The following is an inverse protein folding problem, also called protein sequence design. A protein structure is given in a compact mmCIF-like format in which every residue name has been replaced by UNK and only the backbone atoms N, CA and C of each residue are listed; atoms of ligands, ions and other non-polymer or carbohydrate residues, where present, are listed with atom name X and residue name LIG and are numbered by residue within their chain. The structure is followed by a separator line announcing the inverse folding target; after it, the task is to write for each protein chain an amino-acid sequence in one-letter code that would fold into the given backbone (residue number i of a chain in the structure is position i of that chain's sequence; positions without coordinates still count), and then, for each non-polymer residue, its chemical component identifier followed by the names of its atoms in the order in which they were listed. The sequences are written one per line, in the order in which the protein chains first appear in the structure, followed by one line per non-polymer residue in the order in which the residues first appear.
data_IF_943987512203
#
_entry.id   IF_943987512203
#
_cell.length_a   1.000
_cell.length_b   1.000
_cell.length_c   1.000
_cell.angle_alpha   90.00
_cell.angle_beta   90.00
_cell.angle_gamma   90.00
#
_symmetry.space_group_name_H-M   'P 1'
#
loop_
_entity.id
_entity.type
_entity.pdbx_description
1 polymer ?
#
# COMPACT_ATOMS: atom_id res chain seq x y z
N UNK A 1 11.90 -18.25 9.42
CA UNK A 1 10.30 -17.36 8.80
C UNK A 1 9.86 -17.20 7.70
N UNK A 2 10.57 -17.46 6.79
CA UNK A 2 10.64 -17.88 5.15
C UNK A 2 9.32 -17.51 4.74
N UNK A 3 8.44 -17.81 5.42
CA UNK A 3 6.97 -18.15 4.69
C UNK A 3 5.84 -17.68 5.61
N UNK A 4 6.34 -16.19 6.44
CA UNK A 4 5.72 -15.72 7.49
C UNK A 4 5.52 -14.24 7.30
N UNK A 5 6.53 -13.67 5.94
CA UNK A 5 6.57 -12.01 5.58
C UNK A 5 6.38 -12.54 4.15
N UNK A 6 6.08 -11.50 3.20
CA UNK A 6 6.34 -11.01 2.10
C UNK A 6 7.61 -10.26 2.02
N UNK A 7 8.33 -11.34 1.00
CA UNK A 7 9.27 -10.68 0.46
C UNK A 7 9.64 -10.07 -1.06
N UNK A 8 9.87 -8.21 -0.56
CA UNK A 8 9.44 -7.01 -1.41
C UNK A 8 10.37 -7.94 -2.86
N UNK A 9 11.65 -8.62 -2.88
CA UNK A 9 12.61 -8.92 -3.88
C UNK A 9 11.33 -10.08 -4.77
N UNK A 10 11.09 -11.22 -3.80
CA UNK A 10 10.33 -12.00 -5.12
C UNK A 10 9.50 -11.30 -5.73
N UNK A 11 8.78 -10.66 -5.09
CA UNK A 11 7.30 -9.86 -5.95
C UNK A 11 8.10 -9.45 -7.07
N UNK A 12 8.65 -8.57 -6.89
CA UNK A 12 9.47 -7.75 -7.78
C UNK A 12 10.19 -8.91 -9.38
N UNK A 13 11.06 -9.74 -8.69
CA UNK A 13 11.12 -10.78 -9.44
C UNK A 13 10.08 -11.64 -10.21
N UNK A 14 8.94 -11.73 -9.75
CA UNK A 14 8.07 -12.43 -10.43
C UNK A 14 7.27 -11.41 -11.82
N UNK A 15 7.32 -9.98 -11.00
CA UNK A 15 6.68 -9.05 -12.08
C UNK A 15 7.97 -8.90 -13.31
N UNK A 16 9.07 -8.82 -13.22
CA UNK A 16 10.43 -8.53 -14.59
C UNK A 16 9.98 -10.26 -15.40
N UNK A 17 9.74 -11.28 -14.43
CA UNK A 17 9.19 -12.26 -15.00
C UNK A 17 7.98 -12.21 -16.20
N UNK A 18 7.26 -11.93 -15.54
CA UNK A 18 6.00 -11.48 -16.50
C UNK A 18 6.05 -10.89 -17.52
N UNK A 19 6.59 -9.77 -17.23
CA UNK A 19 7.51 -8.62 -18.05
C UNK A 19 8.02 -9.14 -19.39
N UNK A 20 8.62 -10.24 -18.63
CA UNK A 20 9.59 -10.77 -20.54
C UNK A 20 8.93 -11.74 -21.06
N UNK A 21 7.69 -12.46 -20.23
CA UNK A 21 7.36 -13.62 -20.98
C UNK A 21 5.92 -12.40 -22.28
N UNK A 22 5.40 -11.57 -21.54
CA UNK A 22 4.80 -10.58 -22.18
C UNK A 22 5.19 -9.35 -23.44
N UNK A 23 6.45 -9.42 -23.44
CA UNK A 23 7.68 -8.84 -24.18
C UNK A 23 7.41 -10.12 -25.52
N UNK A 24 8.09 -11.16 -24.71
CA UNK A 24 8.40 -12.27 -25.81
C UNK A 24 7.22 -12.84 -26.78
N UNK A 25 5.83 -12.38 -26.31
CA UNK A 25 4.30 -12.72 -26.53
C UNK A 25 3.92 -11.60 -27.78
N UNK A 26 4.19 -10.38 -26.81
CA UNK A 26 3.27 -9.37 -26.90
C UNK A 26 3.82 -8.52 -27.13
N UNK A 27 5.33 -8.68 -28.11
CA UNK A 27 6.02 -7.11 -28.09
C UNK A 27 5.53 -5.83 -28.78
N UNK A 28 4.85 -5.98 -29.42
CA UNK A 28 3.98 -3.96 -30.37
C UNK A 28 2.85 -4.12 -29.09
N UNK A 29 2.08 -5.27 -27.95
CA UNK A 29 0.86 -4.62 -27.78
C UNK A 29 1.24 -3.82 -26.50
N UNK A 30 -0.13 -2.69 -26.18
CA UNK A 30 0.38 -1.89 -25.39
C UNK A 30 -0.10 -2.76 -23.88
N UNK A 31 -0.06 -3.70 -23.81
CA UNK A 31 0.34 -4.84 -22.89
C UNK A 31 1.41 -4.69 -22.40
N UNK A 32 2.53 -4.66 -23.14
CA UNK A 32 4.05 -4.60 -22.49
C UNK A 32 4.30 -3.54 -22.04
N UNK A 33 4.57 -2.44 -22.16
CA UNK A 33 4.12 -0.93 -22.00
C UNK A 33 3.43 -1.25 -20.42
N UNK A 34 2.36 -1.88 -20.34
CA UNK A 34 1.79 -1.53 -19.03
C UNK A 34 2.61 -2.46 -17.84
N UNK A 35 3.34 -3.87 -18.63
CA UNK A 35 3.80 -4.84 -17.94
C UNK A 35 4.96 -4.21 -17.01
N UNK A 36 5.88 -3.02 -18.01
CA UNK A 36 7.10 -2.53 -17.97
C UNK A 36 6.93 -1.21 -16.76
N UNK A 37 5.85 -0.21 -16.65
CA UNK A 37 5.58 0.29 -15.55
C UNK A 37 4.59 -0.24 -14.44
N UNK A 38 4.39 -1.85 -14.50
CA UNK A 38 4.22 -2.54 -13.18
C UNK A 38 5.41 -2.64 -12.79
N UNK A 39 6.32 -3.25 -13.20
CA UNK A 39 7.69 -3.39 -12.59
C UNK A 39 8.35 -1.87 -11.79
N UNK A 40 8.25 -1.15 -12.83
CA UNK A 40 8.79 0.26 -12.16
C UNK A 40 8.13 1.02 -10.85
N UNK A 41 6.88 0.70 -10.89
CA UNK A 41 6.09 1.14 -10.34
C UNK A 41 6.20 -0.14 -8.86
N UNK A 42 6.45 -1.46 -8.94
CA UNK A 42 6.69 -2.02 -8.11
C UNK A 42 8.06 -1.88 -6.92
N UNK A 43 9.24 -1.43 -8.03
CA UNK A 43 10.27 -0.96 -7.27
C UNK A 43 9.99 0.31 -6.56
N UNK A 44 9.67 1.13 -6.96
CA UNK A 44 9.18 2.10 -6.26
C UNK A 44 8.28 1.94 -4.81
N UNK A 45 7.37 1.43 -4.96
CA UNK A 45 6.31 1.26 -4.10
C UNK A 45 6.96 -0.01 -2.97
N UNK A 46 7.82 -0.81 -3.48
CA UNK A 46 8.81 -1.57 -2.27
C UNK A 46 9.58 -0.79 -1.26
N UNK A 47 10.40 -0.19 -2.42
CA UNK A 47 11.36 1.18 -1.49
C UNK A 47 10.36 1.93 -0.69
N UNK A 48 9.33 2.61 -1.21
CA UNK A 48 8.33 3.25 -0.18
C UNK A 48 8.18 2.62 0.83
N UNK A 49 7.28 1.52 0.81
CA UNK A 49 6.96 0.68 1.77
C UNK A 49 7.96 0.47 3.31
N UNK A 50 9.34 -0.14 2.34
CA UNK A 50 10.67 -0.42 3.66
C UNK A 50 10.63 0.74 4.04
N UNK A 51 10.25 1.88 3.71
CA UNK A 51 11.17 3.50 4.36
C UNK A 51 9.88 4.22 4.99
N UNK A 52 8.99 3.16 4.90
CA UNK A 52 7.89 4.08 6.15
C UNK A 52 7.81 2.79 7.47
N UNK A 53 8.80 2.06 7.60
CA UNK A 53 9.23 1.03 8.67
C UNK A 53 9.95 1.96 10.27
N UNK A 54 10.81 2.44 9.30
CA UNK A 54 11.97 3.89 10.04
C UNK A 54 10.58 4.68 10.99
N UNK A 55 11.35 4.89 11.93
CA UNK A 55 10.54 6.12 12.99
C UNK A 55 10.69 7.26 12.06
N UNK A 56 9.69 8.03 12.28
CA UNK A 56 10.19 9.88 12.01
C UNK A 56 11.21 10.58 12.84
N UNK A 57 12.21 10.80 12.67
CA UNK A 57 13.12 11.19 13.46
C UNK A 57 13.17 12.58 13.91
N UNK A 58 12.35 13.16 13.06
CA UNK A 58 11.99 15.27 13.39
C UNK A 58 11.05 15.01 14.80
N UNK A 59 10.01 13.70 14.63
CA UNK A 59 9.36 13.92 15.75
C UNK A 59 10.01 13.16 16.83
N UNK A 60 10.83 12.51 16.92
CA UNK A 60 11.99 12.17 18.46
C UNK A 60 12.45 13.41 18.16
N UNK A 61 12.91 14.48 17.65
CA UNK A 61 13.40 15.89 17.82
C UNK A 61 12.89 16.38 18.91
N UNK A 62 11.14 16.52 18.17
CA UNK A 62 10.21 17.40 19.31
C UNK A 62 10.26 16.80 20.72
N UNK A 63 10.35 15.36 20.85
CA UNK A 63 10.71 15.16 21.95
C UNK A 63 11.53 15.13 23.29
N UNK A 64 12.46 15.23 22.37
CA UNK A 64 13.67 15.76 22.88
C UNK A 64 14.13 17.14 23.69
N UNK A 65 13.79 17.92 22.21
CA UNK A 65 13.61 19.78 22.58
C UNK A 65 12.73 19.76 23.72
N UNK A 66 11.67 19.10 23.86
CA UNK A 66 10.41 19.34 25.24
C UNK A 66 11.22 18.93 26.56
N UNK A 67 11.84 18.06 26.35
CA UNK A 67 12.40 17.43 27.79
C UNK A 67 13.54 18.09 28.59
N UNK A 68 14.17 18.90 27.28
CA UNK A 68 15.82 19.44 27.13
C UNK A 68 15.18 21.02 27.84
N UNK A 69 13.86 21.33 26.86
CA UNK A 69 12.67 23.10 27.35
C UNK A 69 12.79 22.77 29.33
N UNK A 70 12.36 21.64 29.43
CA UNK A 70 11.17 21.37 30.91
C UNK A 70 12.41 20.79 31.63
N UNK A 71 13.82 20.36 31.31
CA UNK A 71 15.01 20.20 32.17
C UNK A 71 15.65 21.73 32.48
N UNK A 72 16.35 22.45 31.24
CA UNK A 72 16.73 23.90 31.39
C UNK A 72 15.57 24.95 32.45
N UNK A 73 14.28 25.04 32.61
CA UNK A 73 13.50 25.34 32.93
C UNK A 73 13.22 24.79 34.79
N UNK A 74 13.64 23.77 35.22
CA UNK A 74 14.19 23.07 36.31
C UNK A 74 15.15 23.79 36.57
N UNK A 75 16.29 23.72 36.30
CA UNK A 75 17.48 24.42 36.64
C UNK A 75 17.19 25.98 36.77
N UNK A 76 16.96 26.30 35.46
CA UNK A 76 16.45 27.98 36.36
C UNK A 76 16.22 28.53 37.20
N UNK A 77 14.61 27.61 37.50
CA UNK A 77 14.02 27.88 38.77
C UNK A 77 14.78 27.60 39.76
N UNK A 78 15.55 26.59 40.10
CA UNK A 78 16.37 25.72 41.00
C UNK A 78 17.47 27.30 41.40
N UNK A 79 17.79 28.04 40.67
CA UNK A 79 18.55 29.35 40.53
C UNK A 79 18.46 30.55 41.62
N UNK A 80 16.69 30.38 41.06
CA UNK A 80 16.28 31.63 41.45
C UNK A 80 16.06 31.53 43.02
N UNK A 81 15.03 30.37 43.28
CA UNK A 81 14.89 30.24 44.84
C UNK A 81 15.46 29.61 46.13
N UNK A 82 16.04 30.84 46.64
CA UNK A 82 16.48 30.51 47.92
C UNK A 82 15.78 28.93 48.98
N UNK A 83 16.63 28.17 48.40
CA UNK A 83 16.48 26.89 49.67
C UNK A 83 16.52 26.65 51.27
N UNK A 84 16.85 27.91 51.55
CA UNK A 84 17.69 28.29 52.63
C UNK A 84 16.37 28.27 53.73
N UNK A 85 15.41 28.47 53.94
CA UNK A 85 13.96 28.40 55.01
C UNK A 85 13.36 28.05 54.64
N UNK A 86 12.67 26.75 55.47
CA UNK A 86 11.59 26.07 55.70
C UNK A 86 11.47 25.81 57.07
N UNK A 87 10.15 26.37 57.38
CA UNK A 87 10.16 26.28 59.17
C UNK A 87 9.01 27.30 59.20
N UNK A 88 7.78 26.08 59.19
CA UNK A 88 6.41 26.93 59.29
C UNK A 88 5.10 26.19 58.99
N UNK A 89 4.26 25.79 59.55
CA UNK A 89 2.33 25.30 58.88
C UNK A 89 2.18 25.20 57.27
N UNK A 90 3.25 25.89 56.66
CA UNK A 90 2.75 25.99 55.35
C UNK A 90 3.33 24.61 54.65
N UNK A 91 3.57 23.86 55.19
CA UNK A 91 4.69 22.67 54.43
C UNK A 91 3.25 21.84 53.59
N UNK A 92 2.64 21.46 54.77
CA UNK A 92 1.53 20.37 54.49
C UNK A 92 0.37 21.64 53.11
N UNK A 93 0.32 22.17 53.27
CA UNK A 93 -0.47 22.78 51.76
C UNK A 93 0.50 23.10 50.60
N UNK A 94 2.06 23.14 50.64
CA UNK A 94 3.09 23.22 49.79
C UNK A 94 3.21 21.86 49.65
N UNK A 95 2.90 20.50 49.97
CA UNK A 95 3.76 19.35 49.71
C UNK A 95 2.29 18.86 49.08
N UNK A 96 1.04 19.21 49.35
CA UNK A 96 -0.23 18.81 48.31
C UNK A 96 -0.08 19.43 46.78
N UNK A 97 0.04 21.07 47.30
CA UNK A 97 0.41 21.14 45.89
C UNK A 97 1.47 21.08 44.78
N UNK A 98 2.44 20.40 45.75
CA UNK A 98 3.58 19.84 44.93
C UNK A 98 3.00 18.49 44.30
N UNK A 99 2.26 17.96 44.82
CA UNK A 99 1.87 16.69 44.26
C UNK A 99 0.95 16.19 43.32
N UNK A 100 0.03 17.92 43.35
CA UNK A 100 -1.26 17.96 42.16
C UNK A 100 -0.48 18.56 40.86
N UNK A 101 0.60 19.49 41.17
CA UNK A 101 1.64 19.74 40.18
C UNK A 101 2.23 18.23 39.25
N UNK A 102 3.32 17.16 40.30
CA UNK A 102 3.73 16.55 39.49
C UNK A 102 2.49 15.98 38.86
N UNK A 103 1.22 15.74 38.81
CA UNK A 103 0.47 14.39 38.30
C UNK A 103 0.06 15.10 37.13
N UNK A 104 -0.37 16.55 37.18
CA UNK A 104 -0.63 17.50 36.35
C UNK A 104 0.60 17.15 35.08
N UNK A 105 1.90 17.32 35.52
CA UNK A 105 2.89 17.03 34.68
C UNK A 105 3.21 15.71 34.05
N UNK A 106 2.83 14.58 34.26
CA UNK A 106 2.87 13.33 34.10
C UNK A 106 1.26 13.11 33.28
N UNK A 107 0.53 13.96 33.45
CA UNK A 107 -0.83 13.60 32.12
C UNK A 107 -0.33 14.20 30.98
N UNK A 108 0.05 15.53 31.19
CA UNK A 108 0.68 16.05 30.40
C UNK A 108 1.95 15.70 29.41
N UNK A 109 2.50 15.45 30.05
CA UNK A 109 3.59 14.11 29.06
C UNK A 109 2.89 12.81 28.58
N UNK A 110 2.06 12.41 29.46
CA UNK A 110 0.76 11.18 28.61
C UNK A 110 0.46 11.19 27.40
N UNK A 111 -0.14 12.69 27.83
CA UNK A 111 -1.13 12.87 26.62
C UNK A 111 -0.08 13.92 25.41
N UNK A 112 0.94 14.11 25.40
CA UNK A 112 1.96 14.27 24.55
C UNK A 112 2.76 13.27 23.63
N UNK A 113 2.87 12.25 24.59
CA UNK A 113 3.37 10.84 24.08
C UNK A 113 2.45 10.12 23.23
N UNK A 114 1.06 10.28 23.67
CA UNK A 114 0.11 9.96 22.78
C UNK A 114 -0.30 10.33 21.24
N UNK A 115 -0.51 11.79 21.74
CA UNK A 115 -0.41 12.60 20.56
C UNK A 115 1.02 12.87 19.47
N UNK A 116 1.90 12.45 19.39
CA UNK A 116 2.66 12.50 18.81
C UNK A 116 2.95 11.18 18.15
N UNK A 117 2.62 10.16 19.13
CA UNK A 117 2.26 8.47 18.63
C UNK A 117 1.34 8.19 17.52
N UNK A 118 0.52 8.80 17.56
CA UNK A 118 -1.25 9.34 16.88
C UNK A 118 -0.66 10.23 15.59
N UNK A 119 0.42 11.13 15.79
CA UNK A 119 1.10 11.71 14.84
C UNK A 119 1.39 11.40 13.89
N UNK A 120 2.50 10.24 14.22
CA UNK A 120 3.04 9.64 13.37
C UNK A 120 2.46 8.69 12.46
N UNK A 121 1.11 7.88 13.13
CA UNK A 121 0.64 7.32 12.11
C UNK A 121 -0.12 8.04 11.25
N UNK A 122 -0.90 8.90 11.69
CA UNK A 122 -1.84 9.98 10.56
C UNK A 122 -0.67 10.05 9.27
N UNK A 123 0.73 10.62 9.46
CA UNK A 123 1.73 10.74 8.70
C UNK A 123 1.91 9.83 7.90
N UNK A 124 2.19 8.75 8.14
CA UNK A 124 2.28 7.55 7.65
C UNK A 124 1.01 7.03 6.90
N UNK A 125 0.16 7.46 7.36
CA UNK A 125 -1.30 6.68 6.79
C UNK A 125 -1.40 7.90 5.30
N UNK A 126 -1.47 9.05 5.63
CA UNK A 126 -1.63 9.72 4.67
C UNK A 126 -0.27 9.28 3.47
N UNK A 127 0.96 8.64 3.71
CA UNK A 127 2.08 8.72 2.84
C UNK A 127 1.64 7.27 2.10
N UNK A 128 1.44 6.24 2.94
CA UNK A 128 0.50 5.07 2.26
C UNK A 128 -0.53 5.43 1.18
N UNK A 129 -1.81 6.09 1.37
CA UNK A 129 -2.84 6.25 0.89
C UNK A 129 -2.50 6.95 -0.59
N UNK A 130 -1.29 7.79 -0.65
CA UNK A 130 -1.07 8.51 -2.09
C UNK A 130 -0.23 7.05 -3.20
N UNK A 131 0.22 6.37 -2.45
CA UNK A 131 1.17 5.25 -2.89
C UNK A 131 -0.30 4.11 -3.15
N UNK A 132 -1.30 4.12 -2.74
CA UNK A 132 -2.18 3.04 -2.99
C UNK A 132 -3.09 3.65 -3.90
N UNK A 133 -3.70 4.83 -3.80
CA UNK A 133 -4.07 5.47 -5.27
C UNK A 133 -3.10 5.34 -6.75
N UNK A 134 -1.76 5.44 -6.08
CA UNK A 134 -1.33 5.41 -7.50
C UNK A 134 -1.34 3.68 -7.98
N UNK A 135 -1.29 2.63 -7.48
CA UNK A 135 -1.73 0.55 -7.58
C UNK A 135 -3.08 1.16 -8.34
N UNK A 136 -4.15 1.90 -7.98
CA UNK A 136 -5.81 1.56 -8.00
C UNK A 136 -5.05 2.16 -9.29
N UNK A 137 -4.67 3.03 -9.98
CA UNK A 137 -4.80 3.70 -11.61
C UNK A 137 -4.09 2.68 -12.26
N UNK A 138 -3.06 2.11 -11.69
CA UNK A 138 -2.69 1.08 -12.65
C UNK A 138 -3.33 -0.16 -12.94
N UNK A 139 -4.22 -0.53 -11.44
CA UNK A 139 -5.16 -1.70 -12.00
C UNK A 139 -5.93 -0.90 -13.10
N UNK A 140 -6.57 0.14 -13.25
CA UNK A 140 -7.87 0.70 -13.58
C UNK A 140 -7.18 0.67 -15.32
N UNK A 141 -6.32 0.74 -15.36
CA UNK A 141 -5.17 0.92 -16.60
C UNK A 141 -5.21 -0.70 -17.42
N UNK A 142 -4.96 -1.74 -16.63
CA UNK A 142 -4.89 -2.65 -17.06
C UNK A 142 -6.64 -3.45 -17.17
N UNK A 143 -7.34 -2.39 -16.44
CA UNK A 143 -8.64 -3.06 -16.65
C UNK A 143 -8.93 -2.35 -18.12
N UNK A 144 -8.52 -1.00 -18.64
CA UNK A 144 -8.97 -0.68 -19.70
C UNK A 144 -8.05 -1.61 -21.11
N UNK A 145 -7.23 -1.53 -21.11
CA UNK A 145 -6.68 -3.28 -21.48
C UNK A 145 -6.95 -4.47 -21.62
N UNK A 146 -8.07 -4.42 -20.63
CA UNK A 146 -9.21 -5.82 -20.90
C UNK A 146 -10.16 -5.44 -21.63
N UNK A 147 -10.64 -3.94 -21.89
CA UNK A 147 -11.92 -3.78 -22.69
C UNK A 147 -12.17 -4.19 -23.75
N UNK A 148 -11.49 -4.53 -24.78
CA UNK A 148 -11.81 -4.92 -26.29
C UNK A 148 -10.96 -6.28 -26.32
N UNK A 149 -11.45 -6.85 -25.26
CA UNK A 149 -10.59 -8.61 -25.23
C UNK A 149 -11.41 -9.58 -24.69
N UNK A 150 -12.72 -9.09 -25.56
CA UNK A 150 -13.91 -9.81 -25.37
C UNK A 150 -13.92 -11.31 -26.31
N UNK A 151 -14.70 -12.26 -25.62
CA UNK A 151 -15.01 -13.68 -26.43
C UNK A 151 -15.60 -13.44 -27.54
N UNK A 152 -16.52 -13.17 -27.55
CA UNK A 152 -17.59 -12.59 -28.26
C UNK A 152 -16.89 -12.23 -30.16
N UNK A 153 -15.73 -11.98 -30.05
CA UNK A 153 -14.80 -11.63 -31.13
C UNK A 153 -14.52 -12.85 -31.71
N UNK A 154 -14.70 -13.90 -31.25
CA UNK A 154 -14.11 -15.09 -31.92
C UNK A 154 -15.20 -16.12 -32.30
N UNK A 155 -16.61 -15.57 -32.35
CA UNK A 155 -17.60 -16.13 -33.03
C UNK A 155 -17.58 -16.08 -34.80
N UNK A 156 -18.51 -16.73 -35.44
CA UNK A 156 -17.84 -16.63 -36.38
C UNK A 156 -19.08 -16.05 -37.03
N UNK A 157 -19.86 -15.28 -36.18
CA UNK A 157 -21.51 -14.49 -36.71
C UNK A 157 -20.70 -13.05 -35.83
N UNK A 158 -19.70 -13.04 -35.46
CA UNK A 158 -19.30 -11.83 -34.99
C UNK A 158 -18.74 -10.55 -36.33
N UNK A 159 -19.51 -9.47 -36.44
CA UNK A 159 -19.72 -8.77 -37.59
C UNK A 159 -18.96 -7.48 -37.22
N UNK A 160 -17.80 -7.30 -37.13
CA UNK A 160 -17.22 -5.32 -37.12
C UNK A 160 -17.59 -4.84 -37.77
N UNK A 161 -17.80 -3.22 -37.43
CA UNK A 161 -18.07 -1.97 -37.69
C UNK A 161 -16.62 -1.41 -38.38
N UNK A 162 -16.78 -0.54 -38.74
CA UNK A 162 -15.62 0.24 -39.48
C UNK A 162 -15.05 1.01 -38.20
N UNK A 163 -15.35 1.22 -36.98
CA UNK A 163 -14.58 1.82 -35.75
C UNK A 163 -14.65 0.68 -34.57
N UNK A 164 -14.59 -0.74 -35.28
CA UNK A 164 -14.19 -1.50 -34.10
C UNK A 164 -12.45 -1.51 -34.01
N UNK A 165 -12.32 -1.96 -32.57
CA UNK A 165 -10.85 -2.19 -32.68
C UNK A 165 -9.94 -3.11 -32.89
N UNK A 166 -8.84 -2.78 -33.08
CA UNK A 166 -8.15 -4.49 -33.79
C UNK A 166 -8.49 -5.16 -32.39
N UNK A 167 -8.79 -6.80 -32.64
CA UNK A 167 -8.91 -7.76 -32.08
C UNK A 167 -7.78 -8.67 -32.12
N UNK A 168 -7.67 -9.75 -31.36
CA UNK A 168 -6.73 -10.78 -30.98
C UNK A 168 -7.75 -12.39 -31.95
N UNK A 169 -7.67 -12.32 -32.89
CA UNK A 169 -8.40 -13.57 -33.61
C UNK A 169 -7.93 -15.27 -32.81
N UNK A 170 -6.59 -15.05 -32.79
CA UNK A 170 -6.58 -16.37 -32.44
C UNK A 170 -6.83 -16.28 -30.59
N UNK A 171 -7.29 -17.53 -30.40
CA UNK A 171 -7.61 -17.91 -28.98
C UNK A 171 -6.90 -18.14 -28.22
N UNK A 172 -5.24 -19.06 -28.08
CA UNK A 172 -4.69 -19.23 -27.59
C UNK A 172 -3.94 -17.80 -26.93
N UNK A 173 -3.63 -16.93 -28.11
CA UNK A 173 -3.26 -15.43 -27.47
C UNK A 173 -4.12 -14.69 -26.52
N UNK A 174 -5.58 -14.53 -27.39
CA UNK A 174 -6.59 -14.02 -26.25
C UNK A 174 -6.56 -14.47 -24.78
N UNK A 175 -6.83 -15.51 -24.67
CA UNK A 175 -6.47 -16.32 -23.29
C UNK A 175 -5.00 -16.00 -22.32
N UNK A 176 -4.14 -16.06 -23.49
CA UNK A 176 -2.57 -15.85 -22.54
C UNK A 176 -2.46 -13.94 -22.23
N UNK A 177 -3.42 -13.61 -23.32
CA UNK A 177 -3.20 -11.85 -23.06
C UNK A 177 -3.85 -11.78 -21.79
N UNK A 178 -5.32 -12.53 -21.94
CA UNK A 178 -6.04 -11.77 -20.73
C UNK A 178 -5.34 -12.72 -19.14
N UNK A 179 -5.15 -13.89 -19.33
CA UNK A 179 -3.76 -14.27 -18.25
C UNK A 179 -2.90 -13.61 -17.84
N UNK A 180 -2.20 -12.77 -18.44
CA UNK A 180 -1.23 -11.97 -18.10
C UNK A 180 -1.50 -10.73 -17.54
N UNK A 181 -2.54 -10.42 -17.73
CA UNK A 181 -3.50 -9.35 -16.96
C UNK A 181 -3.93 -9.54 -15.62
N UNK A 182 -4.86 -11.10 -15.54
CA UNK A 182 -4.64 -11.24 -14.29
C UNK A 182 -3.51 -11.72 -13.23
N UNK A 183 -2.43 -12.05 -13.75
CA UNK A 183 -1.15 -11.96 -13.36
C UNK A 183 -0.73 -10.35 -12.95
N UNK A 184 -0.59 -9.68 -13.42
CA UNK A 184 -0.59 -8.33 -13.12
C UNK A 184 -1.10 -7.83 -11.96
N UNK A 185 -2.63 -8.15 -12.13
CA UNK A 185 -3.63 -7.79 -11.09
C UNK A 185 -3.06 -8.52 -9.73
N UNK A 186 -2.85 -9.72 -9.62
CA UNK A 186 -2.41 -10.29 -8.30
C UNK A 186 -0.83 -10.20 -8.12
N UNK A 187 0.01 -9.52 -8.88
CA UNK A 187 1.46 -8.50 -7.99
C UNK A 187 0.78 -7.74 -7.73
N UNK A 188 -0.23 -6.76 -8.02
CA UNK A 188 -0.46 -5.36 -7.63
C UNK A 188 -0.55 -5.82 -6.27
N UNK A 189 -1.96 -6.68 -5.92
CA UNK A 189 -2.48 -6.90 -4.66
C UNK A 189 -1.42 -7.13 -4.12
N UNK A 190 -0.37 -8.48 -4.53
CA UNK A 190 1.03 -8.57 -3.28
C UNK A 190 2.17 -6.90 -2.63
N UNK A 191 1.89 -5.99 -3.98
CA UNK A 191 2.72 -4.90 -4.05
C UNK A 191 1.84 -3.96 -2.75
N UNK A 192 0.31 -3.82 -2.53
CA UNK A 192 -0.51 -3.07 -1.86
C UNK A 192 0.00 -4.16 0.10
N UNK A 193 -0.13 -5.24 -0.43
CA UNK A 193 0.13 -6.05 1.02
C UNK A 193 1.67 -5.95 1.67
N UNK A 194 2.24 -4.77 0.76
CA UNK A 194 3.33 -4.49 1.65
C UNK A 194 3.37 -3.48 2.78
N UNK A 195 2.40 -2.21 2.13
CA UNK A 195 2.50 -1.04 3.29
C UNK A 195 1.63 -1.82 4.40
N UNK A 196 0.92 -2.69 4.15
CA UNK A 196 0.01 -3.26 5.61
C UNK A 196 0.99 -3.80 6.33
N UNK A 197 1.90 -4.93 6.39
CA UNK A 197 3.18 -5.10 6.57
C UNK A 197 4.03 -4.46 7.36
N UNK A 198 4.31 -3.14 6.75
CA UNK A 198 5.10 -1.87 6.82
C UNK A 198 4.78 -1.17 7.71
N UNK A 199 3.25 -0.92 7.92
CA UNK A 199 2.80 -0.10 8.60
C UNK A 199 1.06 -0.60 9.18
N UNK A 200 1.92 -0.67 11.50
CA UNK A 200 0.47 -1.45 11.96
C UNK A 200 -0.63 -0.69 11.85
N UNK A 201 -1.74 0.30 11.30
CA UNK A 201 -2.63 0.87 11.18
C UNK A 201 -3.85 0.25 10.79
N UNK A 202 -4.77 0.29 11.52
CA UNK A 202 -6.19 -0.83 10.72
C UNK A 202 -6.67 0.27 9.36
N UNK A 203 -6.40 1.52 9.40
CA UNK A 203 -6.91 2.29 8.08
C UNK A 203 -6.34 1.69 6.72
N UNK A 204 -4.67 1.70 7.28
CA UNK A 204 -4.16 1.33 6.07
C UNK A 204 -4.44 -0.40 5.71
N UNK A 205 -4.70 -1.08 6.90
CA UNK A 205 -5.02 -2.40 6.20
C UNK A 205 -6.54 -2.34 5.39
N UNK A 206 -7.52 -1.50 5.84
CA UNK A 206 -8.36 -1.02 4.93
C UNK A 206 -7.88 -1.24 3.42
N UNK A 207 -7.66 -0.20 3.68
CA UNK A 207 -6.83 0.56 2.39
C UNK A 207 -6.55 -0.39 0.95
N UNK A 208 -5.66 -1.42 1.65
CA UNK A 208 -5.11 -2.54 1.24
C UNK A 208 -6.03 -3.23 0.70
N UNK A 209 -7.15 -3.64 1.74
CA UNK A 209 -8.23 -4.93 1.38
C UNK A 209 -8.91 -4.34 0.11
N UNK A 210 -8.80 -3.09 0.00
CA UNK A 210 -9.80 -2.44 -1.24
C UNK A 210 -8.97 -2.49 -2.49
N UNK A 211 -8.04 -2.66 -2.24
CA UNK A 211 -6.69 -2.86 -3.73
C UNK A 211 -7.26 -4.10 -4.09
N UNK A 212 -7.01 -5.20 -3.00
CA UNK A 212 -6.74 -6.64 -3.10
C UNK A 212 -8.24 -6.72 -3.55
N UNK A 213 -8.95 -6.65 -3.45
CA UNK A 213 -10.88 -6.51 -3.49
C UNK A 213 -10.82 -6.55 -5.10
N UNK A 214 -10.22 -4.94 -5.22
CA UNK A 214 -10.30 -4.21 -6.80
C UNK A 214 -10.04 -5.13 -7.83
N UNK A 215 -8.72 -5.89 -7.41
CA UNK A 215 -7.90 -6.64 -8.19
C UNK A 215 -8.58 -8.37 -8.41
N UNK A 216 -9.14 -9.04 -6.86
CA UNK A 216 -9.86 -10.24 -6.85
C UNK A 216 -10.83 -10.10 -7.97
N UNK A 217 -11.86 -9.23 -7.77
CA UNK A 217 -13.07 -8.96 -8.65
C UNK A 217 -12.83 -9.01 -10.21
N UNK A 218 -11.82 -7.55 -10.46
CA UNK A 218 -11.32 -7.70 -12.07
C UNK A 218 -10.86 -9.42 -12.79
N UNK A 219 -9.64 -9.56 -12.02
CA UNK A 219 -9.38 -10.72 -11.84
C UNK A 219 -10.54 -12.01 -12.46
N UNK A 220 -11.36 -12.18 -11.50
CA UNK A 220 -12.87 -12.82 -11.94
C UNK A 220 -13.55 -12.75 -13.10
N UNK A 221 -13.19 -11.53 -13.44
CA UNK A 221 -13.91 -10.97 -14.11
C UNK A 221 -13.16 -11.37 -15.60
N UNK A 222 -11.84 -11.69 -15.60
CA UNK A 222 -10.87 -11.95 -16.41
C UNK A 222 -11.06 -13.28 -16.96
N UNK A 223 -11.27 -14.46 -15.65
CA UNK A 223 -11.38 -15.53 -15.72
C UNK A 223 -12.40 -15.98 -16.25
N UNK A 224 -13.58 -15.17 -16.22
CA UNK A 224 -15.02 -15.59 -16.78
C UNK A 224 -15.20 -15.48 -18.56
N UNK A 225 -14.19 -14.67 -18.68
CA UNK A 225 -13.63 -14.65 -20.05
C UNK A 225 -12.93 -15.46 -20.62
N UNK A 226 -11.47 -16.06 -19.99
CA UNK A 226 -11.22 -17.28 -20.28
C UNK A 226 -11.90 -18.40 -20.53
N UNK A 227 -12.60 -18.69 -19.39
CA UNK A 227 -13.68 -20.10 -19.56
C UNK A 227 -14.55 -19.82 -20.53
N UNK A 228 -14.79 -18.74 -21.05
CA UNK A 228 -15.82 -18.99 -22.11
C UNK A 228 -14.75 -19.01 -23.76
N UNK A 229 -13.68 -18.72 -23.76
CA UNK A 229 -12.79 -19.00 -24.90
C UNK A 229 -12.53 -20.54 -24.66
N UNK A 230 -12.22 -20.85 -23.33
CA UNK A 230 -12.02 -22.68 -23.59
C UNK A 230 -13.31 -23.43 -23.64
N UNK A 231 -14.41 -23.06 -23.32
CA UNK A 231 -16.04 -24.22 -23.72
C UNK A 231 -15.92 -24.15 -24.85
N UNK A 232 -15.84 -22.85 -25.89
CA UNK A 232 -15.43 -22.28 -27.36
C UNK A 232 -14.87 -23.43 -27.86
N UNK A 233 -13.65 -23.94 -27.55
CA UNK A 233 -12.63 -24.72 -27.56
C UNK A 233 -13.17 -26.63 -27.56
N UNK A 234 -13.91 -26.83 -26.55
CA UNK A 234 -14.98 -27.84 -26.41
C UNK A 234 -15.61 -27.97 -27.53
N UNK A 235 -16.44 -27.01 -27.67
CA UNK A 235 -17.14 -27.03 -28.87
C UNK A 235 -16.94 -27.20 -30.27
N UNK A 236 -16.37 -26.61 -30.78
CA UNK A 236 -15.40 -26.53 -32.17
C UNK A 236 -14.59 -28.21 -32.40
N UNK A 237 -13.98 -28.38 -30.98
CA UNK A 237 -13.84 -29.80 -31.18
C UNK A 237 -14.13 -31.09 -30.63
N UNK A 238 -15.72 -31.63 -31.38
CA UNK A 238 -17.05 -32.29 -30.63
C UNK A 238 -16.19 -33.98 -30.85
N UNK A 239 -15.93 -34.71 -29.75
CA UNK A 239 -15.05 -35.61 -29.65
C UNK A 239 -13.74 -36.13 -29.30
N UNK A 240 -13.27 -36.13 -27.69
CA UNK A 240 -12.96 -37.08 -27.65
C UNK A 240 -14.05 -38.16 -26.46
#
# INVERSE_FOLDING_TARGET
MRYRTLDSKLIIDTAERLEKRVSERFPDAGLHGVAIELVSLSRDLAKAAKALEAPIWWLRGVVVTAIAAGALTFLFVGTILPLGRISGTHDAIQSVQGIESLINMIILAMLGFLALIRTEERIKRKQVFRKLHGLRSLIHVIDMHQLTKDPAALSTDFKPTSHSPARITDRGDLARYLDYCSEMLSITGKIAALFAQSVNDNVVVDGVNDIETLSSNLSRKIWQKITLIDGSLRSARPGI
#
